data_IF_417573352859
#
_entry.id   IF_417573352859
#
_cell.length_a   1.000
_cell.length_b   1.000
_cell.length_c   1.000
_cell.angle_alpha   90.00
_cell.angle_beta   90.00
_cell.angle_gamma   90.00
#
_symmetry.space_group_name_H-M   'P 1'
#
loop_
_entity.id
_entity.type
_entity.pdbx_description
1 polymer ?
#
# COMPACT_ATOMS: atom_id res chain seq x y z
N UNK A 1 -24.36 16.26 -32.48
CA UNK A 1 -23.02 15.40 -33.13
C UNK A 1 -22.04 15.14 -31.85
N UNK A 2 -21.60 13.87 -32.59
CA UNK A 2 -20.31 13.09 -31.35
C UNK A 2 -18.63 13.87 -31.47
N UNK A 3 -18.55 13.85 -33.27
CA UNK A 3 -17.58 14.44 -33.81
C UNK A 3 -16.83 15.57 -33.16
N UNK A 4 -17.83 16.52 -33.45
CA UNK A 4 -17.66 18.07 -32.96
C UNK A 4 -17.44 17.45 -31.90
N UNK A 5 -17.96 17.08 -30.58
CA UNK A 5 -17.85 17.36 -29.39
C UNK A 5 -16.39 16.72 -28.92
N UNK A 6 -16.35 15.57 -29.66
CA UNK A 6 -14.55 15.12 -29.70
C UNK A 6 -13.54 16.19 -30.20
N UNK A 7 -13.99 16.93 -31.18
CA UNK A 7 -13.06 17.97 -31.60
C UNK A 7 -12.75 18.89 -30.93
N UNK A 8 -13.75 19.59 -30.55
CA UNK A 8 -14.11 20.50 -29.43
C UNK A 8 -13.36 20.38 -28.14
N UNK A 9 -13.20 18.46 -27.28
CA UNK A 9 -12.24 18.22 -26.31
C UNK A 9 -10.69 17.95 -26.30
N UNK A 10 -10.86 17.92 -27.97
CA UNK A 10 -8.84 17.74 -28.64
C UNK A 10 -8.31 19.41 -28.51
N UNK A 11 -9.22 20.49 -28.95
CA UNK A 11 -8.77 21.46 -29.21
C UNK A 11 -8.40 22.38 -27.87
N UNK A 12 -9.59 22.42 -27.22
CA UNK A 12 -9.70 23.46 -25.71
C UNK A 12 -9.59 22.38 -24.26
N UNK A 13 -9.44 21.11 -24.51
CA UNK A 13 -9.38 20.23 -23.26
C UNK A 13 -10.49 20.52 -22.51
N UNK A 14 -11.79 21.10 -22.87
CA UNK A 14 -12.73 21.31 -22.51
C UNK A 14 -14.03 21.09 -23.35
N UNK A 15 -15.21 20.23 -22.48
CA UNK A 15 -16.36 20.58 -23.61
C UNK A 15 -17.59 21.57 -23.26
N UNK A 16 -17.66 22.15 -23.33
CA UNK A 16 -19.00 23.30 -23.04
C UNK A 16 -20.06 22.84 -22.30
N UNK A 17 -20.82 21.42 -23.71
CA UNK A 17 -21.55 20.79 -23.03
C UNK A 17 -21.80 20.11 -21.78
N UNK A 18 -20.52 19.25 -21.41
CA UNK A 18 -20.25 18.78 -20.39
C UNK A 18 -20.03 20.11 -18.87
N UNK A 19 -19.57 21.06 -19.07
CA UNK A 19 -19.22 22.24 -18.27
C UNK A 19 -21.04 22.70 -18.08
N UNK A 20 -21.93 23.03 -19.17
CA UNK A 20 -23.06 23.57 -19.15
C UNK A 20 -24.06 22.49 -18.08
N UNK A 21 -23.35 21.23 -18.39
CA UNK A 21 -24.52 19.73 -17.48
C UNK A 21 -24.06 20.12 -16.10
N UNK A 22 -22.69 19.91 -15.90
CA UNK A 22 -21.87 19.79 -15.06
C UNK A 22 -22.91 21.22 -13.38
N UNK A 23 -23.09 22.49 -14.96
CA UNK A 23 -23.36 23.38 -13.66
C UNK A 23 -24.96 23.35 -13.52
N UNK A 24 -25.63 22.57 -13.96
CA UNK A 24 -27.10 22.38 -13.90
C UNK A 24 -27.51 21.01 -13.31
N UNK A 25 -26.40 20.12 -12.66
CA UNK A 25 -26.26 18.75 -12.27
C UNK A 25 -25.54 18.96 -10.71
N UNK A 26 -26.22 19.10 -9.73
CA UNK A 26 -26.24 19.32 -7.86
C UNK A 26 -24.95 17.98 -8.02
N UNK A 27 -23.76 18.29 -7.77
CA UNK A 27 -22.61 17.39 -7.25
C UNK A 27 -23.15 16.07 -6.64
N UNK A 28 -24.21 16.07 -5.45
CA UNK A 28 -24.93 15.27 -4.61
C UNK A 28 -25.25 14.29 -5.65
N UNK A 29 -26.01 14.49 -6.85
CA UNK A 29 -26.54 13.71 -7.99
C UNK A 29 -24.98 13.04 -8.40
N UNK A 30 -24.44 13.32 -8.93
CA UNK A 30 -23.30 12.60 -9.34
C UNK A 30 -22.57 11.63 -8.35
N UNK A 31 -22.48 11.94 -7.34
CA UNK A 31 -22.28 11.07 -5.86
C UNK A 31 -23.03 9.70 -6.20
N UNK A 32 -24.51 9.84 -6.13
CA UNK A 32 -25.60 9.15 -6.01
C UNK A 32 -25.35 8.13 -6.87
N UNK A 33 -25.33 8.28 -8.15
CA UNK A 33 -24.73 7.73 -9.16
C UNK A 33 -23.59 6.78 -9.30
N UNK A 34 -22.90 7.19 -8.48
CA UNK A 34 -21.60 5.97 -8.21
C UNK A 34 -21.92 4.97 -7.55
N UNK A 35 -23.03 4.58 -7.07
CA UNK A 35 -23.45 3.62 -6.63
C UNK A 35 -24.28 2.41 -7.20
N UNK A 36 -23.42 1.29 -7.72
CA UNK A 36 -24.38 0.49 -8.67
C UNK A 36 -25.94 0.39 -8.30
N UNK A 37 -26.54 0.19 -8.97
CA UNK A 37 -28.50 0.54 -8.70
C UNK A 37 -28.87 1.49 -9.20
N UNK A 38 -28.17 2.89 -8.92
CA UNK A 38 -28.53 3.94 -8.64
C UNK A 38 -28.49 4.81 -10.41
N UNK A 39 -29.48 4.50 -10.67
CA UNK A 39 -29.47 5.19 -12.61
C UNK A 39 -29.89 6.81 -11.71
N UNK A 40 -29.74 8.13 -12.89
CA UNK A 40 -30.21 8.79 -13.05
C UNK A 40 -31.71 9.34 -12.49
N UNK A 41 -32.85 8.45 -13.01
CA UNK A 41 -33.73 8.87 -12.64
C UNK A 41 -33.71 9.02 -10.83
N UNK A 42 -33.50 7.93 -10.42
CA UNK A 42 -33.47 7.42 -9.08
C UNK A 42 -32.73 8.11 -8.20
N UNK A 43 -31.16 8.80 -8.95
CA UNK A 43 -30.23 9.69 -8.21
C UNK A 43 -31.55 11.06 -7.85
N UNK A 44 -32.13 11.38 -8.48
CA UNK A 44 -33.26 12.75 -9.14
C UNK A 44 -34.00 12.46 -8.27
N UNK A 45 -34.92 11.59 -7.95
CA UNK A 45 -36.09 11.12 -6.99
C UNK A 45 -35.63 11.14 -5.62
N UNK A 46 -34.53 10.88 -5.28
CA UNK A 46 -33.81 10.71 -4.04
C UNK A 46 -33.63 12.19 -3.37
N UNK A 47 -32.73 12.78 -4.65
CA UNK A 47 -32.57 14.74 -4.17
C UNK A 47 -33.76 15.39 -4.07
N UNK A 48 -34.72 15.31 -5.24
CA UNK A 48 -36.09 16.41 -5.13
C UNK A 48 -36.74 16.06 -4.29
N UNK A 49 -37.31 14.64 -3.63
CA UNK A 49 -38.00 14.10 -2.84
C UNK A 49 -37.46 14.20 -1.40
N UNK A 50 -35.93 13.59 -1.19
CA UNK A 50 -35.40 13.12 0.27
C UNK A 50 -34.29 14.12 0.62
N UNK A 51 -34.51 14.97 -0.48
CA UNK A 51 -33.13 16.06 -0.29
C UNK A 51 -32.12 15.29 0.19
N UNK A 52 -31.20 14.00 -0.36
CA UNK A 52 -30.23 12.98 -0.22
C UNK A 52 -29.26 13.69 -1.23
N UNK A 53 -28.38 14.26 -0.42
CA UNK A 53 -26.90 14.78 -1.01
C UNK A 53 -25.89 14.40 -0.60
N UNK A 54 -25.76 13.36 0.88
CA UNK A 54 -24.67 12.21 0.32
C UNK A 54 -24.99 10.89 0.64
N UNK A 55 -23.90 10.10 0.62
CA UNK A 55 -23.48 8.76 0.64
C UNK A 55 -24.22 8.12 1.80
N UNK A 56 -23.38 8.71 2.83
CA UNK A 56 -23.73 8.75 4.01
C UNK A 56 -25.50 8.54 4.42
N UNK A 57 -26.34 9.88 4.13
CA UNK A 57 -27.75 10.23 4.14
C UNK A 57 -28.36 9.27 3.15
N UNK A 58 -27.97 8.71 2.28
CA UNK A 58 -28.92 7.40 1.59
C UNK A 58 -28.84 6.31 2.56
N UNK A 59 -27.86 5.94 3.01
CA UNK A 59 -27.45 4.29 3.56
C UNK A 59 -27.96 4.78 4.89
N UNK A 60 -28.15 5.99 5.46
CA UNK A 60 -29.07 6.06 6.56
C UNK A 60 -30.88 6.10 6.62
N UNK A 61 -30.49 6.58 5.32
CA UNK A 61 -32.24 6.52 5.08
C UNK A 61 -32.86 5.19 4.15
N UNK A 62 -31.76 4.20 3.75
CA UNK A 62 -31.92 2.84 3.32
C UNK A 62 -32.14 2.00 4.76
N UNK A 63 -31.35 1.97 5.64
CA UNK A 63 -31.33 1.18 6.55
C UNK A 63 -32.34 1.27 7.35
N UNK A 64 -32.84 2.56 7.85
CA UNK A 64 -34.27 3.17 8.13
C UNK A 64 -35.87 2.98 7.38
N UNK A 65 -35.93 2.11 6.35
CA UNK A 65 -36.28 1.85 5.19
C UNK A 65 -37.39 2.96 4.66
N UNK A 66 -36.51 4.35 4.76
CA UNK A 66 -37.17 5.18 4.64
C UNK A 66 -37.37 5.59 3.16
N UNK A 67 -36.42 4.47 2.51
CA UNK A 67 -35.97 4.73 0.86
C UNK A 67 -37.79 4.35 0.23
N UNK A 68 -38.46 3.67 0.87
CA UNK A 68 -39.70 2.66 0.35
C UNK A 68 -40.75 3.41 0.18
N UNK A 69 -40.70 4.40 1.17
CA UNK A 69 -41.48 5.70 0.60
C UNK A 69 -41.92 6.78 -0.90
N UNK A 70 -40.88 6.32 -1.77
CA UNK A 70 -40.40 6.90 -2.97
C UNK A 70 -40.94 5.76 -3.73
N UNK A 71 -41.75 6.24 -4.76
CA UNK A 71 -42.11 5.53 -6.20
C UNK A 71 -40.99 4.33 -6.97
N UNK A 72 -40.78 3.48 -7.02
CA UNK A 72 -40.13 2.60 -7.99
C UNK A 72 -38.95 2.12 -6.51
N UNK A 73 -39.20 2.49 -5.32
CA UNK A 73 -37.67 1.91 -4.63
C UNK A 73 -38.75 0.97 -3.34
N UNK A 74 -39.06 -0.19 -3.95
CA UNK A 74 -39.33 -1.26 -3.49
C UNK A 74 -38.02 -2.06 -2.42
N UNK A 75 -38.63 -2.81 -1.73
CA UNK A 75 -37.46 -3.83 -0.80
C UNK A 75 -36.29 -4.13 -1.37
N UNK A 76 -36.53 -4.95 -2.52
CA UNK A 76 -35.37 -5.19 -3.39
C UNK A 76 -34.59 -4.38 -3.96
N UNK A 77 -34.95 -2.70 -4.33
CA UNK A 77 -34.25 -1.75 -4.87
C UNK A 77 -33.51 -1.38 -3.92
N UNK A 78 -33.94 -0.90 -2.23
CA UNK A 78 -33.62 -0.60 -0.89
C UNK A 78 -32.14 -1.55 -0.70
N UNK A 79 -32.75 -2.91 -0.94
CA UNK A 79 -31.40 -3.73 -0.52
C UNK A 79 -30.40 -3.92 -1.68
N UNK A 80 -30.57 -3.58 -3.25
CA UNK A 80 -29.61 -3.62 -4.15
C UNK A 80 -28.65 -2.44 -3.65
N UNK A 81 -29.30 -0.96 -2.96
CA UNK A 81 -28.61 0.29 -2.95
C UNK A 81 -27.83 0.27 -1.75
N UNK A 82 -28.26 -0.49 -0.57
CA UNK A 82 -27.46 -1.28 0.58
C UNK A 82 -26.74 -1.92 -0.17
N UNK A 83 -26.95 -2.58 -1.09
CA UNK A 83 -25.81 -3.80 -1.42
C UNK A 83 -24.45 -2.62 -2.27
N UNK A 84 -25.01 -1.94 -3.09
CA UNK A 84 -23.66 -0.99 -3.74
C UNK A 84 -23.53 0.15 -2.68
N UNK A 85 -23.72 0.47 -1.74
CA UNK A 85 -23.11 1.81 -0.89
C UNK A 85 -22.09 0.71 -0.12
N UNK A 86 -22.51 -0.66 0.05
CA UNK A 86 -20.98 -1.44 0.70
C UNK A 86 -19.86 -1.83 -0.27
N UNK A 87 -20.46 -1.68 -1.81
CA UNK A 87 -19.29 -1.78 -2.76
C UNK A 87 -18.57 -0.51 -3.08
N UNK A 88 -19.41 0.68 -2.79
CA UNK A 88 -18.71 1.89 -2.98
C UNK A 88 -18.15 2.07 -1.78
N UNK A 89 -18.12 1.66 -0.73
CA UNK A 89 -17.75 1.57 0.66
C UNK A 89 -15.94 0.62 0.34
N UNK A 90 -16.29 0.02 -0.46
CA UNK A 90 -15.31 -1.11 0.10
C UNK A 90 -14.76 -0.97 -1.19
N UNK A 91 -14.81 -0.50 -2.04
CA UNK A 91 -14.31 -0.24 -3.45
C UNK A 91 -13.04 1.35 -2.59
N UNK A 92 -13.60 1.96 -1.87
CA UNK A 92 -12.68 3.05 -1.12
C UNK A 92 -11.57 2.24 -0.25
N UNK A 93 -11.84 0.95 0.54
CA UNK A 93 -10.86 0.57 1.17
C UNK A 93 -9.99 -0.04 0.95
N UNK A 94 -9.23 0.78 1.42
CA UNK A 94 -7.46 0.51 1.11
C UNK A 94 -6.91 -0.72 2.04
N UNK A 95 -6.41 -1.66 1.64
CA UNK A 95 -6.17 -2.51 2.38
C UNK A 95 -4.45 -2.09 2.54
N UNK A 96 -4.09 -2.55 4.25
CA UNK A 96 -2.41 -2.72 4.46
C UNK A 96 -1.71 -3.60 3.92
N UNK A 97 -0.13 -3.45 3.20
CA UNK A 97 0.50 -3.85 2.26
C UNK A 97 0.79 -5.05 2.58
N UNK A 98 0.79 -5.43 4.12
CA UNK A 98 1.43 -6.72 4.14
C UNK A 98 -0.14 -8.02 4.18
N UNK A 99 -0.90 -7.63 4.68
CA UNK A 99 -2.46 -8.09 4.01
C UNK A 99 -1.88 -8.47 2.51
N UNK A 100 -1.88 -7.43 1.93
CA UNK A 100 -2.10 -7.48 0.33
C UNK A 100 -1.00 -8.19 -0.44
N UNK A 101 0.24 -8.82 0.56
CA UNK A 101 1.45 -9.26 -0.39
C UNK A 101 0.92 -10.86 0.27
N UNK A 102 0.15 -11.10 1.39
CA UNK A 102 0.37 -12.77 1.92
C UNK A 102 -1.19 -13.08 0.80
N UNK A 103 -2.30 -12.24 0.53
CA UNK A 103 -3.43 -12.74 -0.51
C UNK A 103 -2.38 -12.52 -2.24
N UNK A 104 -1.26 -12.08 -2.56
CA UNK A 104 -1.07 -11.80 -3.83
C UNK A 104 -0.12 -12.79 -3.63
N UNK A 105 0.93 -13.18 -3.23
CA UNK A 105 1.85 -14.26 -3.22
C UNK A 105 0.79 -15.97 -3.23
N UNK A 106 -0.61 -15.93 -2.19
CA UNK A 106 -1.46 -17.16 -2.59
C UNK A 106 -2.00 -17.02 -4.17
N UNK A 107 -2.35 -15.54 -4.55
CA UNK A 107 -2.76 -15.71 -6.08
C UNK A 107 -1.91 -16.21 -7.35
N UNK A 108 -0.30 -15.53 -6.97
CA UNK A 108 0.36 -16.22 -7.67
C UNK A 108 0.69 -17.17 -7.73
N UNK A 109 0.97 -17.86 -6.73
CA UNK A 109 0.94 -19.38 -6.59
C UNK A 109 0.05 -19.97 -7.07
N UNK A 110 -0.72 -19.85 -6.78
CA UNK A 110 -2.56 -20.41 -7.45
C UNK A 110 -2.57 -20.45 -9.17
N UNK A 111 -2.23 -18.97 -9.50
CA UNK A 111 -2.10 -18.65 -11.04
C UNK A 111 -0.93 -19.31 -12.41
N UNK A 112 0.12 -19.31 -10.76
CA UNK A 112 1.06 -20.05 -11.86
C UNK A 112 1.36 -21.51 -11.64
N UNK A 113 0.50 -22.06 -11.01
CA UNK A 113 0.14 -23.77 -11.32
C UNK A 113 -0.43 -23.80 -12.50
N UNK A 114 -0.76 -23.35 -13.19
CA UNK A 114 -1.67 -23.36 -14.38
C UNK A 114 -0.62 -23.72 -15.42
N UNK A 115 -0.70 -24.95 -16.41
CA UNK A 115 0.13 -25.11 -17.78
C UNK A 115 -0.11 -23.73 -18.66
N UNK A 116 -0.67 -23.00 -18.66
CA UNK A 116 -0.59 -22.04 -19.90
C UNK A 116 -0.22 -20.60 -19.41
N UNK A 117 0.50 -21.05 -18.34
CA UNK A 117 0.33 -19.54 -17.92
C UNK A 117 1.97 -19.50 -17.80
N UNK A 118 2.80 -18.77 -18.17
CA UNK A 118 4.68 -19.13 -17.85
C UNK A 118 4.85 -17.99 -16.50
N UNK A 119 4.34 -17.42 -16.09
CA UNK A 119 4.70 -16.31 -15.27
C UNK A 119 3.57 -15.25 -15.00
N UNK A 120 3.19 -14.99 -13.37
CA UNK A 120 2.48 -14.17 -12.86
C UNK A 120 3.17 -13.13 -11.98
N UNK A 121 3.17 -12.32 -12.71
CA UNK A 121 4.09 -11.01 -11.94
C UNK A 121 3.02 -9.69 -10.90
N UNK A 122 2.97 -9.41 -9.81
CA UNK A 122 2.31 -8.80 -9.11
C UNK A 122 2.57 -7.24 -9.57
N UNK A 123 1.95 -6.20 -9.98
CA UNK A 123 1.93 -4.63 -10.66
C UNK A 123 0.94 -3.95 -9.65
N UNK A 124 0.99 -3.08 -10.33
CA UNK A 124 -0.06 -1.42 -9.56
C UNK A 124 0.91 -1.03 -8.21
N UNK A 125 0.05 -0.34 -7.10
CA UNK A 125 0.71 -0.04 -5.86
C UNK A 125 0.79 -1.19 -5.48
N UNK A 126 1.14 -2.33 -5.28
CA UNK A 126 1.55 -3.61 -4.73
C UNK A 126 3.04 -3.94 -5.01
N UNK A 127 3.20 -3.54 -6.08
CA UNK A 127 4.53 -3.88 -7.18
C UNK A 127 5.28 -2.75 -6.19
N UNK A 128 5.12 -1.43 -5.89
CA UNK A 128 5.88 -0.21 -5.69
C UNK A 128 6.17 -0.22 -4.25
N UNK A 129 5.70 -0.83 -3.55
CA UNK A 129 5.45 -1.04 -2.33
C UNK A 129 4.75 0.03 -1.17
N UNK A 130 3.44 0.97 -1.84
CA UNK A 130 2.45 1.65 -1.35
C UNK A 130 2.10 1.31 -0.09
N UNK A 131 2.11 1.92 0.91
CA UNK A 131 1.46 1.66 2.79
C UNK A 131 0.55 1.22 2.40
N UNK A 132 -0.64 1.11 1.73
CA UNK A 132 -2.02 0.81 1.25
C UNK A 132 -2.42 0.16 -0.15
N UNK A 133 -3.15 -0.69 -0.38
CA UNK A 133 -3.18 -0.98 -1.81
C UNK A 133 -4.92 -0.70 -1.93
N UNK A 134 -5.01 -0.69 -2.63
CA UNK A 134 -6.93 -0.65 -3.40
C UNK A 134 -7.32 -1.93 -4.01
N UNK A 135 -6.38 -2.20 -5.15
CA UNK A 135 -6.86 -3.26 -5.92
C UNK A 135 -5.57 -4.14 -5.76
N UNK A 136 -5.63 -5.27 -6.24
CA UNK A 136 -4.43 -6.25 -6.78
C UNK A 136 -4.73 -6.30 -8.47
N UNK A 137 -3.57 -5.31 -9.00
CA UNK A 137 -3.27 -6.25 -9.98
C UNK A 137 -2.13 -7.00 -10.17
N UNK A 138 -2.29 -8.09 -11.02
CA UNK A 138 -1.54 -9.25 -11.52
C UNK A 138 -1.80 -8.72 -13.35
N UNK A 139 -0.51 -9.31 -13.35
CA UNK A 139 0.03 -9.61 -15.28
C UNK A 139 0.61 -11.12 -14.74
N UNK A 140 -0.28 -11.74 -15.88
CA UNK A 140 -0.28 -13.50 -16.11
C UNK A 140 0.58 -13.25 -17.74
N UNK A 141 1.41 -14.08 -18.01
CA UNK A 141 2.41 -14.17 -19.02
C UNK A 141 1.99 -15.44 -19.74
N UNK A 142 1.69 -15.02 -21.09
CA UNK A 142 0.91 -16.54 -21.52
C UNK A 142 0.72 -16.06 -23.09
N UNK A 143 0.67 -17.39 -24.08
CA UNK A 143 0.52 -17.33 -25.28
C UNK A 143 -0.64 -17.96 -25.64
N UNK A 144 -1.49 -18.32 -24.90
CA UNK A 144 -2.98 -19.26 -24.79
C UNK A 144 -4.10 -17.99 -23.92
N UNK A 145 -4.20 -17.30 -24.27
CA UNK A 145 -4.88 -16.41 -23.45
C UNK A 145 -6.65 -16.53 -22.71
N UNK A 146 -6.94 -17.28 -23.99
CA UNK A 146 -8.35 -17.66 -24.09
C UNK A 146 -8.45 -18.71 -22.44
N UNK A 147 -7.55 -19.41 -22.52
CA UNK A 147 -7.14 -20.63 -21.54
C UNK A 147 -6.85 -19.97 -19.71
N UNK A 148 -6.61 -18.75 -19.83
CA UNK A 148 -6.28 -18.42 -18.56
C UNK A 148 -7.46 -17.43 -17.76
N UNK A 149 -8.34 -16.67 -18.99
CA UNK A 149 -8.89 -15.96 -18.96
C UNK A 149 -10.52 -16.44 -19.93
N UNK A 150 -11.69 -16.99 -18.70
CA UNK A 150 -12.85 -16.83 -19.26
C UNK A 150 -13.73 -15.83 -19.69
N UNK A 151 -13.46 -14.61 -19.30
CA UNK A 151 -14.52 -13.56 -19.05
C UNK A 151 -13.22 -12.47 -19.83
N UNK A 152 -13.51 -11.93 -20.97
CA UNK A 152 -13.36 -10.96 -22.02
C UNK A 152 -12.03 -11.64 -22.57
N UNK A 153 -11.20 -10.80 -23.43
CA UNK A 153 -10.46 -11.10 -24.52
C UNK A 153 -8.98 -10.89 -23.72
N UNK A 154 -8.90 -9.98 -22.59
CA UNK A 154 -7.69 -9.51 -22.13
C UNK A 154 -7.58 -8.95 -20.41
N UNK A 155 -8.60 -8.81 -20.29
CA UNK A 155 -8.75 -8.72 -19.22
C UNK A 155 -9.78 -9.14 -17.96
N UNK A 156 -9.80 -9.69 -17.20
CA UNK A 156 -10.60 -10.63 -16.04
C UNK A 156 -10.32 -9.60 -14.50
N UNK A 157 -11.57 -9.23 -14.02
CA UNK A 157 -11.91 -8.80 -12.74
C UNK A 157 -12.83 -9.07 -12.09
N UNK A 158 -12.18 -9.95 -10.93
CA UNK A 158 -12.78 -10.61 -9.83
C UNK A 158 -13.06 -9.97 -8.53
N UNK A 159 -14.02 -9.99 -7.76
CA UNK A 159 -13.91 -9.61 -6.19
C UNK A 159 -13.63 -11.15 -5.47
N UNK A 160 -13.14 -10.98 -4.65
CA UNK A 160 -12.58 -11.88 -3.22
C UNK A 160 -13.93 -11.72 -2.37
N UNK A 161 -14.67 -12.99 -1.74
CA UNK A 161 -15.77 -12.97 -0.53
C UNK A 161 -15.43 -11.60 0.38
N UNK A 162 -13.92 -11.22 0.59
CA UNK A 162 -13.73 -10.50 1.21
C UNK A 162 -13.89 -8.94 0.66
N UNK A 163 -14.38 -8.88 -0.30
CA UNK A 163 -14.93 -7.49 -1.50
C UNK A 163 -13.47 -6.94 -1.87
N UNK A 164 -12.35 -7.32 -1.53
CA UNK A 164 -11.25 -6.84 -2.46
C UNK A 164 -11.63 -7.28 -4.31
N UNK A 165 -11.13 -6.31 -5.30
CA UNK A 165 -10.78 -6.17 -6.32
C UNK A 165 -9.67 -6.83 -6.59
N UNK A 166 -9.61 -7.53 -7.70
CA UNK A 166 -8.65 -8.20 -7.91
C UNK A 166 -8.48 -8.50 -9.40
N UNK A 167 -7.38 -7.42 -10.53
CA UNK A 167 -7.67 -7.17 -12.07
C UNK A 167 -6.25 -8.68 -12.20
N UNK A 168 -6.62 -9.27 -13.03
CA UNK A 168 -5.87 -10.13 -13.69
C UNK A 168 -5.68 -9.51 -15.54
N UNK A 169 -4.40 -9.38 -15.86
CA UNK A 169 -4.17 -8.78 -17.24
C UNK A 169 -3.44 -9.75 -17.96
N UNK A 170 -3.79 -10.70 -19.29
CA UNK A 170 -3.03 -11.78 -19.62
C UNK A 170 -2.52 -11.25 -20.93
N UNK A 171 -1.23 -11.50 -20.48
CA UNK A 171 -0.32 -10.77 -22.00
C UNK A 171 0.76 -11.10 -22.88
N UNK A 172 1.26 -10.84 -23.64
CA UNK A 172 1.84 -11.54 -24.88
C UNK A 172 3.18 -11.34 -24.63
N UNK A 173 4.32 -12.82 -24.16
CA UNK A 173 5.88 -12.97 -23.54
C UNK A 173 6.34 -11.40 -24.82
N UNK A 174 6.30 -11.60 -25.98
CA UNK A 174 6.74 -10.15 -26.60
C UNK A 174 6.44 -8.67 -25.70
N UNK A 175 5.35 -8.53 -24.94
CA UNK A 175 5.10 -7.23 -24.86
C UNK A 175 5.25 -7.40 -23.22
N UNK A 176 5.60 -7.75 -22.21
CA UNK A 176 5.77 -8.48 -20.93
C UNK A 176 6.62 -6.88 -20.47
N UNK A 177 7.36 -6.62 -20.73
CA UNK A 177 8.24 -5.79 -20.30
C UNK A 177 7.41 -4.45 -20.24
N UNK A 178 6.76 -3.88 -21.11
CA UNK A 178 6.12 -2.89 -21.36
C UNK A 178 4.73 -2.57 -20.97
N UNK A 179 3.94 -3.76 -20.61
CA UNK A 179 2.67 -4.02 -19.54
C UNK A 179 3.42 -3.94 -18.09
N UNK A 180 4.37 -4.38 -17.52
CA UNK A 180 4.75 -4.03 -16.36
C UNK A 180 4.88 -3.00 -16.06
N UNK A 181 5.76 -2.29 -16.89
CA UNK A 181 6.08 -0.64 -16.85
C UNK A 181 5.12 -0.05 -16.76
N UNK A 182 4.13 0.10 -17.74
CA UNK A 182 2.40 0.39 -17.70
C UNK A 182 1.27 0.29 -16.82
N UNK A 183 1.16 -1.28 -16.00
CA UNK A 183 0.38 -1.72 -15.17
C UNK A 183 1.16 -1.30 -13.34
N UNK A 184 2.36 -1.52 -13.73
CA UNK A 184 3.42 -0.72 -12.63
C UNK A 184 2.84 0.38 -12.16
N UNK A 185 2.74 1.53 -12.64
CA UNK A 185 2.84 2.91 -12.90
C UNK A 185 4.00 3.84 -11.92
N UNK A 186 3.85 4.61 -11.59
CA UNK A 186 2.44 4.94 -10.96
C UNK A 186 1.57 5.99 -12.50
N UNK A 187 0.85 6.36 -12.20
CA UNK A 187 0.21 7.26 -13.36
C UNK A 187 0.87 8.26 -13.76
N UNK A 188 1.40 9.20 -12.39
CA UNK A 188 2.68 10.28 -13.26
C UNK A 188 3.94 9.76 -13.41
N UNK A 189 4.20 8.69 -13.14
CA UNK A 189 5.61 8.17 -13.66
C UNK A 189 5.35 7.70 -15.05
N UNK A 190 3.90 6.86 -15.27
CA UNK A 190 3.29 6.75 -16.60
C UNK A 190 3.74 7.80 -17.77
N UNK A 191 3.01 9.11 -17.10
CA UNK A 191 2.64 10.19 -17.99
C UNK A 191 4.35 10.90 -18.61
N UNK A 192 5.29 10.79 -17.13
CA UNK A 192 6.61 11.39 -17.10
C UNK A 192 7.38 10.34 -18.59
N UNK A 193 7.40 9.27 -18.42
CA UNK A 193 7.98 8.03 -19.52
C UNK A 193 7.22 8.11 -20.77
N UNK A 194 5.62 8.66 -20.88
CA UNK A 194 5.26 8.93 -22.29
C UNK A 194 5.61 10.12 -22.85
N UNK A 195 5.74 11.25 -22.17
CA UNK A 195 6.12 12.79 -22.22
C UNK A 195 7.62 12.12 -22.94
N UNK A 196 8.36 11.91 -22.00
CA UNK A 196 10.21 11.41 -22.94
C UNK A 196 9.86 10.68 -23.70
N UNK A 197 9.25 9.83 -24.12
CA UNK A 197 9.14 8.63 -25.46
C UNK A 197 8.48 10.21 -26.65
N UNK A 198 7.97 10.28 -26.53
CA UNK A 198 7.40 11.14 -27.59
C UNK A 198 8.35 12.53 -28.23
N UNK A 199 9.34 13.13 -27.05
CA UNK A 199 10.83 14.03 -27.42
C UNK A 199 11.13 12.99 -28.27
N UNK A 200 11.84 11.58 -28.10
CA UNK A 200 12.30 11.20 -28.41
C UNK A 200 11.54 10.41 -30.05
N UNK A 201 10.68 10.80 -30.44
CA UNK A 201 9.83 10.05 -31.72
C UNK A 201 9.18 9.05 -31.72
N UNK A 202 8.88 8.23 -30.12
CA UNK A 202 8.72 6.86 -29.44
C UNK A 202 7.27 6.71 -29.29
N UNK A 203 6.22 5.95 -29.02
CA UNK A 203 5.09 5.96 -28.37
C UNK A 203 5.81 4.62 -27.38
N UNK A 204 5.22 4.91 -26.11
CA UNK A 204 5.46 3.79 -25.28
C UNK A 204 3.66 3.29 -24.77
N UNK A 205 3.32 2.27 -25.13
CA UNK A 205 2.06 1.51 -24.11
C UNK A 205 2.39 0.50 -23.81
N UNK A 206 1.39 -0.42 -23.16
CA UNK A 206 1.51 -1.66 -22.69
C UNK A 206 1.84 -3.01 -23.47
N UNK A 207 2.37 -2.59 -24.32
CA UNK A 207 2.42 -3.76 -25.78
C UNK A 207 3.56 -3.67 -26.37
N UNK A 208 4.87 -2.18 -26.10
CA UNK A 208 6.12 -1.92 -26.05
C UNK A 208 6.23 -0.70 -26.67
N UNK A 209 7.10 -0.28 -27.01
CA UNK A 209 7.68 0.91 -27.39
C UNK A 209 7.81 0.72 -28.99
N UNK A 210 7.52 2.17 -29.86
CA UNK A 210 7.05 1.94 -30.67
C UNK A 210 8.07 3.11 -31.50
N UNK A 211 8.42 3.08 -32.69
CA UNK A 211 8.51 4.71 -33.44
C UNK A 211 7.84 4.81 -34.24
N UNK A 212 7.20 6.03 -33.78
CA UNK A 212 6.20 7.19 -33.89
C UNK A 212 5.86 6.98 -35.50
N UNK A 213 6.78 7.18 -36.21
CA UNK A 213 6.60 7.55 -37.59
C UNK A 213 6.42 5.90 -38.70
N UNK A 214 6.99 5.05 -38.06
CA UNK A 214 6.63 3.74 -38.85
C UNK A 214 5.88 2.69 -38.01
N UNK A 215 5.25 3.08 -37.04
CA UNK A 215 4.67 1.96 -36.06
C UNK A 215 6.01 0.41 -35.55
N UNK A 216 7.00 0.51 -35.99
CA UNK A 216 7.62 -0.60 -35.80
C UNK A 216 7.98 -0.63 -34.17
N UNK A 217 7.42 -1.95 -33.45
CA UNK A 217 7.96 -1.65 -32.57
C UNK A 217 10.18 -1.85 -31.79
N UNK A 218 10.17 -1.43 -30.96
CA UNK A 218 11.73 -1.17 -31.04
C UNK A 218 11.84 -1.92 -29.47
N UNK A 219 11.24 -2.04 -28.73
CA UNK A 219 11.17 -2.48 -27.45
C UNK A 219 10.10 -3.37 -26.92
N UNK A 220 9.76 -3.90 -25.65
CA UNK A 220 9.16 -4.65 -24.93
C UNK A 220 8.50 -5.73 -24.35
N UNK A 221 9.76 -6.12 -24.55
CA UNK A 221 10.03 -7.96 -23.83
C UNK A 221 10.43 -7.67 -22.62
N UNK A 222 11.29 -6.62 -21.81
CA UNK A 222 11.57 -6.70 -20.51
C UNK A 222 11.39 -5.28 -20.27
N UNK A 223 11.25 -4.85 -18.74
CA UNK A 223 11.49 -3.45 -18.61
C UNK A 223 12.43 -2.30 -18.47
N UNK A 224 13.78 -3.32 -18.57
CA UNK A 224 15.25 -3.14 -19.02
C UNK A 224 15.14 -2.67 -20.52
N UNK A 225 14.55 -3.45 -21.44
CA UNK A 225 14.69 -2.72 -22.67
C UNK A 225 14.01 -1.52 -23.10
N UNK A 226 12.65 -1.16 -22.52
CA UNK A 226 11.85 -0.53 -22.37
C UNK A 226 12.25 0.93 -22.22
N UNK A 227 13.06 1.00 -20.44
CA UNK A 227 13.73 2.08 -19.93
C UNK A 227 15.23 2.78 -20.80
N UNK A 228 15.71 1.36 -21.43
CA UNK A 228 16.73 1.11 -22.14
C UNK A 228 16.50 2.27 -23.71
N UNK A 229 15.16 1.48 -24.11
CA UNK A 229 15.03 2.15 -25.23
C UNK A 229 14.49 4.04 -25.09
N UNK A 230 14.37 4.44 -24.28
CA UNK A 230 14.34 5.66 -23.62
C UNK A 230 15.30 6.55 -23.29
N UNK A 231 16.86 6.25 -22.99
CA UNK A 231 17.54 6.72 -22.66
C UNK A 231 17.81 6.26 -21.01
N UNK A 232 17.01 6.23 -20.35
CA UNK A 232 17.11 5.24 -18.98
C UNK A 232 17.53 3.99 -18.10
N UNK A 233 18.09 4.33 -17.74
CA UNK A 233 18.93 2.98 -16.63
C UNK A 233 17.06 2.66 -16.12
N UNK A 234 16.93 1.25 -15.78
CA UNK A 234 15.79 0.34 -15.42
C UNK A 234 15.31 1.11 -13.68
N UNK A 235 14.36 1.80 -13.76
CA UNK A 235 14.16 1.85 -12.29
C UNK A 235 13.26 1.43 -11.21
N UNK A 236 13.92 1.18 -10.42
CA UNK A 236 12.75 0.35 -9.59
C UNK A 236 11.52 0.66 -8.82
N UNK A 237 10.82 -0.23 -8.98
CA UNK A 237 9.01 -0.09 -8.98
C UNK A 237 8.88 1.30 -8.20
N UNK A 238 9.80 1.07 -6.62
CA UNK A 238 9.24 1.74 -4.80
C UNK A 238 10.08 3.10 -5.51
N UNK A 239 10.54 3.51 -6.58
CA UNK A 239 10.72 5.22 -6.73
C UNK A 239 9.50 5.70 -8.18
N UNK A 240 8.83 4.95 -8.63
CA UNK A 240 8.15 5.28 -9.63
C UNK A 240 6.78 6.03 -9.29
N UNK A 241 7.30 7.40 -9.10
CA UNK A 241 5.82 7.86 -7.83
C UNK A 241 6.43 9.74 -8.69
N UNK A 242 7.01 9.86 -9.79
CA UNK A 242 7.04 10.84 -10.20
C UNK A 242 8.07 12.31 -8.70
N UNK A 243 8.96 11.69 -8.37
CA UNK A 243 9.58 12.54 -7.38
C UNK A 243 10.96 12.92 -7.85
N UNK A 244 10.83 13.03 -8.99
CA UNK A 244 12.42 13.21 -9.86
C UNK A 244 12.84 11.51 -10.11
N UNK A 245 12.73 10.59 -10.29
CA UNK A 245 13.34 9.52 -10.95
C UNK A 245 13.97 9.64 -12.06
N UNK A 246 13.01 9.95 -12.94
CA UNK A 246 13.07 9.84 -13.95
C UNK A 246 14.67 10.83 -14.74
N UNK A 247 14.72 12.39 -14.04
CA UNK A 247 15.18 13.23 -13.76
C UNK A 247 16.72 12.24 -13.64
N UNK A 248 16.42 12.00 -12.60
CA UNK A 248 17.91 11.37 -11.59
C UNK A 248 18.35 10.12 -12.52
N UNK A 249 17.21 9.06 -13.42
CA UNK A 249 17.71 8.40 -14.03
C UNK A 249 18.16 8.97 -15.76
N UNK A 250 18.09 9.95 -15.95
CA UNK A 250 18.51 10.83 -17.25
C UNK A 250 19.89 11.27 -17.30
N UNK A 251 20.14 11.35 -16.08
CA UNK A 251 21.63 11.97 -15.08
C UNK A 251 22.32 11.36 -14.56
N UNK A 252 21.95 9.50 -14.76
CA UNK A 252 22.75 8.33 -14.21
C UNK A 252 23.18 8.83 -12.75
N UNK A 253 21.92 9.58 -11.59
CA UNK A 253 22.04 9.47 -10.67
C UNK A 253 21.20 9.42 -9.34
N UNK A 254 20.26 7.58 -10.28
CA UNK A 254 19.52 7.20 -9.34
C UNK A 254 20.21 6.33 -8.28
N UNK A 255 19.84 6.52 -7.09
CA UNK A 255 20.13 6.04 -5.39
C UNK A 255 20.46 4.38 -5.74
N UNK A 256 21.04 3.93 -4.91
CA UNK A 256 21.50 2.98 -4.62
C UNK A 256 20.41 2.36 -3.59
N UNK A 257 19.70 1.33 -3.99
CA UNK A 257 18.61 1.12 -2.58
C UNK A 257 18.64 -0.06 -2.11
N UNK A 258 18.62 -0.19 -0.56
CA UNK A 258 18.92 -1.12 0.10
C UNK A 258 18.07 -2.43 -0.01
N UNK A 259 18.42 -3.90 -0.11
CA UNK A 259 17.84 -4.54 -0.41
C UNK A 259 17.65 -5.87 0.96
N UNK A 260 17.02 -6.72 0.81
CA UNK A 260 16.96 -7.52 1.53
C UNK A 260 17.63 -8.46 1.96
N UNK A 261 19.06 -8.70 1.40
CA UNK A 261 20.07 -9.17 1.16
C UNK A 261 21.26 -8.45 2.07
N UNK A 262 20.87 -7.04 2.10
CA UNK A 262 21.74 -6.12 3.31
C UNK A 262 21.33 -6.10 4.70
N UNK A 263 19.84 -6.59 4.85
CA UNK A 263 19.68 -6.64 6.12
C UNK A 263 20.24 -7.80 7.20
N UNK A 264 20.86 -7.66 8.08
CA UNK A 264 21.64 -8.11 9.07
C UNK A 264 20.98 -9.04 10.12
N UNK A 265 19.92 -8.08 10.66
CA UNK A 265 19.07 -8.39 12.16
C UNK A 265 18.05 -7.51 11.85
N UNK A 266 17.14 -7.93 12.83
CA UNK A 266 15.89 -7.09 12.98
C UNK A 266 16.06 -6.45 14.71
N UNK A 267 15.51 -5.08 14.44
CA UNK A 267 16.32 -4.13 15.73
C UNK A 267 14.80 -4.02 16.63
N UNK A 268 13.70 -4.78 16.33
CA UNK A 268 12.67 -4.76 17.28
C UNK A 268 11.43 -5.79 17.52
N UNK A 269 11.81 -6.74 18.56
CA UNK A 269 11.20 -7.84 18.50
C UNK A 269 10.92 -7.88 19.72
N UNK A 270 9.45 -8.71 20.47
CA UNK A 270 8.97 -9.11 21.80
C UNK A 270 8.76 -10.66 21.88
N UNK A 271 9.06 -10.23 23.37
CA UNK A 271 8.68 -12.16 23.92
C UNK A 271 7.72 -11.98 24.40
N UNK A 272 7.60 -13.39 25.04
CA UNK A 272 6.55 -13.93 25.98
C UNK A 272 6.79 -13.04 27.49
N UNK A 273 8.12 -12.60 27.63
CA UNK A 273 8.17 -10.80 28.93
C UNK A 273 7.36 -10.21 29.01
N UNK A 274 7.01 -9.85 27.81
CA UNK A 274 5.70 -8.27 27.56
C UNK A 274 4.61 -8.88 26.69
N UNK A 275 4.27 -8.74 25.78
CA UNK A 275 3.03 -9.09 24.55
C UNK A 275 3.72 -9.36 23.42
N UNK A 276 4.91 -9.79 23.34
CA UNK A 276 4.62 -11.41 22.50
C UNK A 276 4.52 -12.63 22.96
N UNK A 277 4.25 -13.19 21.54
CA UNK A 277 3.78 -14.82 22.09
C UNK A 277 4.49 -15.71 22.56
N UNK A 278 5.71 -15.70 22.59
CA UNK A 278 7.01 -16.61 22.26
C UNK A 278 7.96 -16.47 23.42
N UNK A 279 8.80 -17.67 23.48
CA UNK A 279 9.94 -17.47 24.45
C UNK A 279 10.87 -16.85 23.78
N UNK A 280 11.92 -16.25 24.41
CA UNK A 280 13.21 -15.74 23.85
C UNK A 280 13.92 -16.68 23.22
N UNK A 281 14.22 -17.60 23.23
CA UNK A 281 14.75 -19.23 22.96
C UNK A 281 14.19 -19.15 21.09
N UNK A 282 12.62 -19.13 21.33
CA UNK A 282 12.36 -19.37 19.84
C UNK A 282 12.12 -18.50 18.85
N UNK A 283 12.39 -17.05 19.44
CA UNK A 283 12.54 -15.74 18.78
C UNK A 283 13.75 -15.71 17.90
N UNK A 284 14.81 -16.07 19.27
CA UNK A 284 16.15 -15.91 18.68
C UNK A 284 16.17 -17.21 17.84
N UNK A 285 15.34 -18.39 18.26
CA UNK A 285 15.90 -19.58 16.87
C UNK A 285 15.25 -19.22 15.83
N UNK A 286 14.47 -18.29 15.64
CA UNK A 286 13.50 -17.98 14.41
C UNK A 286 14.33 -17.05 13.56
N UNK A 287 14.82 -15.94 14.13
CA UNK A 287 15.55 -15.12 13.86
C UNK A 287 16.81 -15.77 12.91
N UNK A 288 17.32 -16.61 13.68
CA UNK A 288 18.54 -17.29 13.15
C UNK A 288 18.48 -18.07 11.88
N UNK A 289 16.92 -19.02 11.84
CA UNK A 289 16.59 -19.43 10.88
C UNK A 289 16.34 -18.71 9.66
N UNK A 290 15.86 -17.48 10.09
CA UNK A 290 15.87 -16.41 8.73
C UNK A 290 17.23 -15.90 8.11
N UNK A 291 18.17 -16.71 8.47
CA UNK A 291 19.79 -16.05 8.18
C UNK A 291 20.04 -14.23 9.08
N UNK A 292 19.71 -14.33 9.94
CA UNK A 292 20.12 -13.29 10.63
C UNK A 292 21.09 -13.04 11.61
N UNK A 293 21.93 -12.27 11.69
CA UNK A 293 23.43 -12.20 12.28
C UNK A 293 23.27 -12.30 13.69
N UNK A 294 22.01 -10.90 13.90
CA UNK A 294 21.89 -10.75 15.04
C UNK A 294 19.96 -10.34 15.27
N UNK A 295 19.97 -10.15 16.54
CA UNK A 295 18.35 -9.57 16.61
C UNK A 295 18.28 -8.50 17.91
N UNK A 296 17.83 -7.79 18.22
CA UNK A 296 17.34 -6.71 19.29
C UNK A 296 16.12 -7.61 20.03
N UNK A 297 16.37 -8.13 21.74
CA UNK A 297 14.86 -8.10 22.18
C UNK A 297 14.97 -7.17 22.60
N UNK A 298 13.42 -6.45 22.44
CA UNK A 298 13.28 -5.30 22.85
C UNK A 298 11.96 -5.07 23.81
N UNK A 299 11.70 -5.72 24.50
CA UNK A 299 10.23 -5.93 25.70
C UNK A 299 10.18 -4.67 26.37
N UNK A 300 8.76 -4.35 26.30
CA UNK A 300 8.37 -3.12 26.79
C UNK A 300 9.29 -2.72 28.30
N UNK A 301 8.87 -1.46 28.63
CA UNK A 301 8.96 -0.91 30.01
C UNK A 301 8.01 -0.87 30.62
N UNK A 302 8.27 -0.77 32.04
CA UNK A 302 7.30 -0.87 33.47
C UNK A 302 5.95 -0.07 33.23
N UNK A 303 5.79 0.96 32.24
CA UNK A 303 4.89 1.77 32.82
C UNK A 303 3.78 1.77 31.94
N UNK A 304 3.85 0.51 30.55
CA UNK A 304 3.20 -0.10 29.65
C UNK A 304 2.40 -1.20 30.34
N UNK A 305 1.79 -1.47 31.42
CA UNK A 305 1.06 -2.64 32.23
C UNK A 305 0.24 -3.09 31.25
N UNK A 306 -0.60 -2.77 30.69
CA UNK A 306 -1.40 -2.80 29.73
C UNK A 306 -0.78 -4.29 28.73
N UNK A 307 0.35 -4.13 27.99
CA UNK A 307 1.60 -4.72 27.44
C UNK A 307 2.37 -5.81 28.43
N UNK A 308 2.14 -5.64 29.79
CA UNK A 308 3.10 -6.47 30.49
C UNK A 308 4.62 -6.07 30.73
N UNK A 309 4.86 -5.02 30.49
CA UNK A 309 6.05 -4.05 30.70
C UNK A 309 6.56 -4.67 32.14
N UNK A 310 8.47 -5.02 31.51
CA UNK A 310 9.30 -5.43 33.04
C UNK A 310 9.70 -4.03 33.81
N UNK A 311 9.99 -4.80 35.12
CA UNK A 311 10.71 -3.94 35.76
C UNK A 311 12.13 -3.62 35.37
N UNK A 312 13.05 -2.79 36.18
CA UNK A 312 14.51 -2.86 35.73
C UNK A 312 14.98 -4.54 36.45
N UNK A 313 14.18 -4.90 37.46
CA UNK A 313 14.99 -6.16 38.03
C UNK A 313 14.53 -7.51 36.88
N UNK A 314 13.37 -7.68 36.44
CA UNK A 314 13.11 -8.19 35.59
C UNK A 314 13.88 -8.43 34.61
N UNK A 315 13.87 -7.03 33.69
CA UNK A 315 15.04 -7.00 32.91
C UNK A 315 16.51 -7.45 33.17
N UNK A 316 17.14 -7.64 34.42
CA UNK A 316 18.37 -7.70 34.51
C UNK A 316 18.27 -9.42 34.49
N UNK A 317 17.29 -10.26 35.09
CA UNK A 317 16.95 -11.75 34.78
C UNK A 317 16.82 -12.18 33.37
N UNK A 318 16.03 -11.25 32.32
CA UNK A 318 16.20 -11.03 30.84
C UNK A 318 17.55 -10.98 30.55
N UNK A 319 18.46 -9.81 31.21
CA UNK A 319 20.12 -10.05 30.39
C UNK A 319 20.54 -11.24 30.81
N UNK A 320 20.20 -12.39 31.89
CA UNK A 320 21.06 -13.38 32.10
C UNK A 320 20.36 -14.33 31.75
N UNK A 321 19.34 -14.56 30.71
CA UNK A 321 18.82 -15.44 29.93
C UNK A 321 19.82 -15.18 28.74
N UNK A 322 19.98 -13.69 28.40
CA UNK A 322 20.61 -13.51 27.04
C UNK A 322 21.34 -13.75 27.06
N UNK A 323 22.62 -13.91 28.13
CA UNK A 323 23.91 -14.07 28.47
C UNK A 323 23.90 -15.63 27.91
N UNK A 324 23.03 -16.04 28.61
CA UNK A 324 23.50 -17.60 28.30
C UNK A 324 23.05 -18.04 26.91
N UNK A 325 22.24 -17.38 26.59
CA UNK A 325 21.94 -18.02 25.25
C UNK A 325 23.12 -17.50 23.79
N UNK A 326 23.06 -16.66 24.42
CA UNK A 326 24.52 -15.64 23.12
C UNK A 326 25.81 -16.63 23.46
N UNK A 327 26.11 -17.24 24.43
CA UNK A 327 26.75 -18.38 24.51
C UNK A 327 26.67 -19.74 23.35
N UNK A 328 25.24 -20.06 23.24
CA UNK A 328 24.40 -21.33 23.00
C UNK A 328 24.77 -21.02 21.32
N UNK A 329 24.10 -19.73 21.31
CA UNK A 329 24.23 -19.54 19.35
C UNK A 329 24.72 -18.79 18.92
N UNK A 330 25.67 -18.75 19.28
CA UNK A 330 27.44 -18.40 18.33
C UNK A 330 27.60 -18.81 17.02
N UNK A 331 27.40 -17.99 16.36
CA UNK A 331 28.32 -16.66 15.83
C UNK A 331 26.56 -15.73 16.46
N UNK A 332 25.33 -16.49 16.61
CA UNK A 332 24.66 -15.54 15.97
C UNK A 332 24.33 -14.80 17.58
N UNK A 333 23.77 -13.19 17.86
CA UNK A 333 23.82 -12.40 18.94
C UNK A 333 22.49 -11.84 18.75
N UNK A 334 22.28 -12.36 19.82
CA UNK A 334 20.95 -11.34 21.13
C UNK A 334 21.46 -9.99 21.83
N UNK A 335 21.12 -8.77 20.89
CA UNK A 335 21.16 -7.58 21.85
C UNK A 335 20.19 -7.36 22.90
N UNK A 336 20.69 -7.36 23.84
CA UNK A 336 19.16 -6.69 24.94
C UNK A 336 19.16 -5.26 24.98
N UNK A 337 17.62 -5.01 24.68
CA UNK A 337 17.13 -3.31 24.88
C UNK A 337 16.10 -3.76 25.32
N UNK A 338 15.14 -2.44 25.12
CA UNK A 338 13.53 -2.46 25.76
C UNK A 338 13.12 -1.12 25.01
N UNK A 339 12.29 -1.44 24.24
CA UNK A 339 11.28 -0.71 24.03
C UNK A 339 10.21 0.21 25.00
N UNK A 340 11.91 1.52 24.93
CA UNK A 340 11.13 2.45 26.32
C UNK A 340 10.30 3.15 25.64
N UNK A 341 9.13 3.52 27.33
CA UNK A 341 8.09 4.48 27.04
C UNK A 341 8.64 6.20 27.00
N UNK A 342 8.25 6.54 26.27
CA UNK A 342 8.57 8.63 26.63
C UNK A 342 7.42 8.87 27.04
N UNK A 343 7.82 9.08 28.80
CA UNK A 343 6.35 9.48 29.31
C UNK A 343 5.72 10.87 28.98
N UNK A 344 4.60 11.54 28.69
CA UNK A 344 3.72 12.60 28.64
C UNK A 344 4.42 14.29 29.04
N UNK A 345 5.05 13.61 29.84
CA UNK A 345 6.30 14.55 29.91
C UNK A 345 7.86 14.36 29.49
N UNK A 346 7.87 13.96 28.29
CA UNK A 346 9.26 13.70 27.56
C UNK A 346 10.33 12.34 29.05
N UNK A 347 9.99 12.68 29.90
CA UNK A 347 10.95 11.45 30.57
C UNK A 347 10.75 10.09 29.87
N UNK A 348 11.74 9.64 30.28
CA UNK A 348 11.75 7.90 29.93
C UNK A 348 11.49 7.22 31.57
N UNK A 349 10.82 6.23 30.86
CA UNK A 349 10.48 5.06 32.09
C UNK A 349 11.36 4.80 33.18
N UNK A 350 12.64 3.99 32.68
CA UNK A 350 13.73 3.66 33.53
C UNK A 350 15.19 5.00 33.65
N UNK A 351 15.15 4.73 35.10
CA UNK A 351 16.28 5.77 35.12
C UNK A 351 17.80 5.20 34.49
N UNK A 352 18.73 6.21 34.33
CA UNK A 352 19.97 6.55 33.10
C UNK A 352 20.64 5.18 33.95
N UNK A 353 20.91 4.63 35.36
CA UNK A 353 21.93 3.56 35.60
C UNK A 353 21.50 2.32 34.79
N UNK A 354 19.93 2.10 34.59
CA UNK A 354 19.58 0.73 33.62
C UNK A 354 19.49 0.64 32.41
N UNK A 355 19.10 1.89 31.94
CA UNK A 355 19.34 2.33 30.47
C UNK A 355 20.95 2.29 29.61
N UNK A 356 21.91 2.90 31.03
CA UNK A 356 23.32 2.46 30.70
C UNK A 356 23.88 0.73 30.46
N UNK A 357 23.06 0.20 31.20
CA UNK A 357 23.10 -1.38 30.96
C UNK A 357 22.97 -2.48 29.20
N UNK A 358 21.54 -1.38 29.24
CA UNK A 358 21.75 -2.13 27.44
C UNK A 358 22.49 -1.89 26.17
N UNK A 359 22.04 -3.02 25.16
CA UNK A 359 23.29 -2.71 24.42
C UNK A 359 22.02 -1.51 23.38
N UNK A 360 20.60 -1.75 23.28
CA UNK A 360 20.45 -0.79 22.20
C UNK A 360 19.28 -0.50 23.46
N UNK A 361 18.45 1.02 23.55
CA UNK A 361 17.33 1.70 24.15
C UNK A 361 16.10 2.34 22.46
N UNK A 362 15.01 1.48 22.66
CA UNK A 362 14.04 2.52 21.86
C UNK A 362 13.32 2.84 22.14
N UNK A 363 13.25 4.21 22.37
CA UNK A 363 12.44 5.17 22.80
C UNK A 363 10.94 5.46 21.91
N UNK A 364 9.77 5.41 22.44
CA UNK A 364 8.45 5.35 21.82
C UNK A 364 7.41 5.92 21.98
N UNK A 365 6.17 6.22 21.63
CA UNK A 365 5.31 7.17 22.07
C UNK A 365 3.96 6.00 22.11
N UNK A 366 3.34 5.86 23.41
CA UNK A 366 2.72 4.72 23.61
C UNK A 366 1.15 5.13 24.03
N UNK A 367 1.17 6.22 24.24
CA UNK A 367 0.25 7.38 25.29
C UNK A 367 -0.02 8.46 24.64
N UNK A 368 -1.01 9.25 25.04
CA UNK A 368 -1.47 10.86 25.24
C UNK A 368 -1.22 11.13 23.72
N UNK A 369 -1.54 10.51 22.66
CA UNK A 369 -1.46 11.17 21.41
C UNK A 369 -2.36 11.85 20.95
N UNK A 370 -3.27 13.17 21.79
CA UNK A 370 -3.76 14.10 21.34
C UNK A 370 -3.16 14.67 22.23
N UNK A 371 -2.32 14.95 22.54
CA UNK A 371 -1.68 16.36 22.66
C UNK A 371 -1.11 17.08 21.89
N UNK A 372 -1.53 18.58 22.04
CA UNK A 372 -0.79 19.50 21.18
C UNK A 372 0.22 19.23 20.53
N UNK A 373 0.45 19.65 19.37
CA UNK A 373 2.02 19.41 18.38
C UNK A 373 2.81 19.78 19.28
N UNK A 374 2.74 21.26 19.30
CA UNK A 374 4.07 21.88 20.46
C UNK A 374 4.34 21.18 21.39
N UNK A 375 3.44 20.32 22.01
CA UNK A 375 3.51 19.81 23.44
C UNK A 375 4.02 17.98 23.30
N UNK A 376 3.75 17.79 21.81
CA UNK A 376 4.31 16.66 21.51
C UNK A 376 5.86 16.29 21.15
N UNK A 377 5.87 17.67 20.52
CA UNK A 377 7.72 17.92 19.71
C UNK A 377 8.27 18.16 20.90
N UNK A 378 7.91 18.48 22.03
CA UNK A 378 9.00 18.89 23.46
C UNK A 378 8.88 17.81 23.59
N UNK A 379 7.98 16.99 23.77
CA UNK A 379 8.14 15.48 24.67
C UNK A 379 9.14 15.01 23.82
N UNK A 380 8.75 14.54 22.44
CA UNK A 380 10.03 13.65 21.80
C UNK A 380 11.34 14.06 21.68
N UNK A 381 11.62 15.61 21.84
CA UNK A 381 12.47 16.23 21.96
C UNK A 381 13.54 15.65 23.04
N UNK A 382 12.60 16.60 24.51
CA UNK A 382 13.65 15.83 25.67
C UNK A 382 13.95 14.43 25.99
N UNK A 383 13.24 13.41 25.15
CA UNK A 383 13.40 12.18 24.97
C UNK A 383 14.86 11.73 24.32
N UNK A 384 15.00 12.51 22.82
CA UNK A 384 16.07 11.94 22.21
C UNK A 384 17.15 12.95 22.62
N UNK A 385 17.16 13.62 23.60
CA UNK A 385 18.47 14.55 24.25
C UNK A 385 18.90 13.22 25.80
N UNK A 386 18.10 12.40 25.78
CA UNK A 386 18.62 11.45 26.35
C UNK A 386 19.95 10.52 26.32
N UNK A 387 21.47 10.30 26.37
CA UNK A 387 22.52 9.76 25.93
C UNK A 387 22.25 8.75 25.96
N UNK A 388 21.47 7.36 26.45
CA UNK A 388 21.38 6.34 25.97
C UNK A 388 19.93 6.03 25.13
N UNK A 389 19.25 6.83 24.24
CA UNK A 389 18.59 6.69 23.36
C UNK A 389 19.20 6.52 22.18
N UNK A 390 18.78 5.13 21.27
CA UNK A 390 19.29 5.02 20.90
C UNK A 390 18.82 4.72 19.25
N UNK A 391 17.05 4.88 19.00
CA UNK A 391 16.35 3.92 18.18
C UNK A 391 14.86 5.24 18.50
N UNK A 392 14.45 5.94 17.91
CA UNK A 392 12.96 6.38 17.84
C UNK A 392 12.02 5.34 17.53
N UNK A 393 11.49 4.51 17.80
CA UNK A 393 10.24 3.29 17.39
C UNK A 393 9.13 4.49 16.37
N UNK A 394 8.53 3.52 15.71
CA UNK A 394 7.17 4.21 14.87
C UNK A 394 6.85 5.22 15.30
N UNK A 395 7.29 6.82 14.74
CA UNK A 395 7.45 7.77 15.39
C UNK A 395 6.08 8.59 15.02
N UNK A 396 4.81 7.94 14.54
CA UNK A 396 4.33 8.58 14.29
C UNK A 396 2.86 8.25 15.37
N UNK A 397 3.10 6.69 15.72
CA UNK A 397 1.90 6.50 16.50
C UNK A 397 1.06 5.81 15.80
N UNK A 398 0.87 5.89 14.14
CA UNK A 398 0.02 5.57 13.63
C UNK A 398 -0.20 4.01 13.23
N UNK A 399 -1.41 3.58 13.13
CA UNK A 399 -1.99 2.04 13.02
C UNK A 399 -2.81 2.30 11.88
N UNK A 400 -2.73 1.24 11.15
CA UNK A 400 -2.73 0.89 9.76
C UNK A 400 -4.33 -0.76 9.67
N UNK A 401 -5.18 -0.25 9.67
CA UNK A 401 -6.28 -1.12 9.66
C UNK A 401 -7.23 -0.01 10.91
#
# INVERSE_FOLDING_TARGET
>A
DLAAKIQEMLTTGRLAYLEALTKRVPKALSALMTVPGIGPKKARLLYDRLHVTSLTQLEQLAKSHRLQALPGFEQKTEENILRGLQVVKQGQERMPLGTALALARELVAYLGAGSSVREVVPAGSLRRRQETIGDLDLLAVSTKPAQVQQHGPTKSSIRTPSGLQVDLRVVAPAAFGAALVYFTGSKEHNVKIRGLANRLGLTVNEYGVFKEKTGRRVAGKTEEEVYKALGLPWIPPELREDRGEVERGLAGTLPDLMTMKAVRGDFHLHSDWSDGAHPIEEVAAAAKRKGYEYMLLSDHSHSLRVAGGLTAAELMQQRAIVDALNVKLAPFRILLGTEMEILPDGRLDYPDRVLAALDVVIAAVHSAFKQPKAVMTRRIVTALRNPYVHILAHPTGRLWG
#
